data_IF_708451410571
#
_entry.id   IF_708451410571
#
_cell.length_a   1.000
_cell.length_b   1.000
_cell.length_c   1.000
_cell.angle_alpha   90.00
_cell.angle_beta   90.00
_cell.angle_gamma   90.00
#
_symmetry.space_group_name_H-M   'P 1'
#
loop_
_entity.id
_entity.type
_entity.pdbx_description
1 polymer ?
#
# COMPACT_ATOMS: atom_id res chain seq x y z
N UNK A 1 4.23 40.96 51.14
CA UNK A 1 3.77 39.81 50.20
C UNK A 1 2.54 40.29 48.92
N UNK A 2 3.20 39.69 47.93
CA UNK A 2 2.85 39.45 47.22
C UNK A 2 1.79 38.76 46.38
N UNK A 3 1.05 39.31 45.61
CA UNK A 3 1.17 38.89 44.23
C UNK A 3 0.63 39.05 43.11
N UNK A 4 1.45 39.67 41.74
CA UNK A 4 1.39 39.47 40.37
C UNK A 4 -0.10 39.25 39.79
N UNK A 5 -0.64 40.04 39.38
CA UNK A 5 -1.40 39.65 38.01
C UNK A 5 -1.24 40.50 36.89
N UNK A 6 -0.19 40.21 36.17
CA UNK A 6 0.01 40.30 34.52
C UNK A 6 -1.97 40.02 33.99
N UNK A 7 -2.25 41.29 33.05
CA UNK A 7 -3.30 40.39 32.50
C UNK A 7 -2.89 41.31 31.16
N UNK A 8 -2.28 39.71 30.11
CA UNK A 8 -2.15 40.18 28.63
C UNK A 8 -3.39 39.85 27.76
N UNK A 9 -4.05 40.53 26.95
CA UNK A 9 -5.24 40.50 26.56
C UNK A 9 -4.78 41.18 24.60
N UNK A 10 -4.25 40.10 24.14
CA UNK A 10 -3.77 40.10 22.88
C UNK A 10 -4.77 39.21 22.34
N UNK A 11 -5.59 39.56 21.86
CA UNK A 11 -6.75 38.95 20.92
C UNK A 11 -7.84 39.63 19.80
N UNK A 12 -7.27 39.51 18.86
CA UNK A 12 -8.06 39.53 18.11
C UNK A 12 -7.18 40.08 16.32
N UNK A 13 -6.43 38.34 16.15
CA UNK A 13 -5.54 38.22 15.16
C UNK A 13 -7.38 36.78 14.17
N UNK A 14 -8.44 37.79 13.77
CA UNK A 14 -9.01 37.26 13.02
C UNK A 14 -8.86 36.61 11.78
N UNK A 15 -7.49 35.92 11.62
CA UNK A 15 -6.64 35.39 10.33
C UNK A 15 -8.04 34.31 10.06
N UNK A 16 -9.03 34.65 8.79
CA UNK A 16 -9.39 34.14 7.79
C UNK A 16 -8.99 33.50 6.69
N UNK A 17 -7.52 32.38 7.24
CA UNK A 17 -7.35 31.98 6.37
C UNK A 17 -7.85 30.75 5.55
N UNK A 18 -8.23 30.94 4.50
CA UNK A 18 -8.93 30.16 3.57
C UNK A 18 -8.22 28.81 3.93
N UNK A 19 -8.70 28.09 4.20
CA UNK A 19 -8.07 26.89 4.55
C UNK A 19 -8.39 25.98 2.75
N UNK A 20 -7.19 26.34 2.36
CA UNK A 20 -7.18 26.03 0.81
C UNK A 20 -7.13 24.19 1.16
N UNK A 21 -8.07 23.51 0.94
CA UNK A 21 -9.01 22.28 0.93
C UNK A 21 -7.58 21.73 -0.38
N UNK A 22 -6.52 21.75 -0.32
CA UNK A 22 -5.99 21.03 -1.37
C UNK A 22 -6.47 19.64 -1.35
N UNK A 23 -7.90 19.62 -2.30
CA UNK A 23 -8.07 18.51 -2.78
C UNK A 23 -7.62 17.21 -3.35
N UNK A 24 -7.13 16.61 -2.84
CA UNK A 24 -6.54 14.69 -3.30
C UNK A 24 -5.56 15.19 -4.52
N UNK A 25 -4.51 15.88 -4.20
CA UNK A 25 -3.62 16.01 -5.15
C UNK A 25 -2.41 14.78 -5.07
N UNK A 26 -2.21 14.25 -3.73
CA UNK A 26 -1.77 13.27 -3.54
C UNK A 26 -2.03 11.56 -3.26
N UNK A 27 -2.69 11.15 -4.13
CA UNK A 27 -3.01 9.49 -4.78
C UNK A 27 -1.54 9.49 -5.15
N UNK A 28 -0.34 9.98 -5.44
CA UNK A 28 0.39 10.07 -6.38
C UNK A 28 1.79 8.87 -5.95
N UNK A 29 1.37 8.07 -4.69
CA UNK A 29 2.51 6.82 -3.91
C UNK A 29 1.31 5.77 -3.16
N UNK A 30 0.79 5.12 -3.59
CA UNK A 30 0.26 4.64 -2.78
C UNK A 30 1.44 3.30 -1.78
N UNK A 31 2.00 2.77 -2.72
CA UNK A 31 2.95 2.32 -2.28
C UNK A 31 4.03 2.43 -1.40
N UNK A 32 4.14 1.92 -0.20
CA UNK A 32 4.91 1.94 0.43
C UNK A 32 5.78 0.93 1.39
N UNK A 33 6.74 0.29 0.67
CA UNK A 33 8.13 -1.16 1.04
C UNK A 33 7.82 -1.31 2.58
N UNK A 34 7.95 0.08 2.94
CA UNK A 34 8.54 -0.41 4.90
C UNK A 34 7.38 -0.34 5.34
N UNK A 35 5.88 0.25 5.68
CA UNK A 35 4.84 -0.14 5.81
C UNK A 35 4.86 -1.86 5.76
N UNK A 36 4.58 -2.02 4.29
CA UNK A 36 4.21 -3.13 3.54
C UNK A 36 5.10 -4.47 4.38
N UNK A 37 6.55 -4.06 4.62
CA UNK A 37 7.47 -4.96 4.80
C UNK A 37 6.87 -5.61 6.67
N UNK A 38 6.38 -3.78 7.38
CA UNK A 38 6.41 -3.67 8.90
C UNK A 38 5.27 -4.31 9.65
N UNK A 39 3.91 -4.52 8.76
CA UNK A 39 2.94 -5.09 8.77
C UNK A 39 2.97 -6.65 8.66
N UNK A 40 3.67 -6.99 8.13
CA UNK A 40 4.14 -8.04 8.03
C UNK A 40 5.41 -8.88 8.72
N UNK A 41 5.67 -8.43 9.32
CA UNK A 41 6.74 -8.73 10.67
C UNK A 41 6.49 -9.54 11.11
N UNK A 42 7.59 -10.66 11.64
CA UNK A 42 7.00 -11.73 12.10
C UNK A 42 5.51 -12.74 12.02
N UNK A 43 4.68 -12.39 10.90
CA UNK A 43 3.69 -13.28 10.28
C UNK A 43 3.98 -14.16 9.38
N UNK A 44 3.71 -15.19 8.98
CA UNK A 44 3.72 -16.21 8.36
C UNK A 44 3.45 -15.83 7.26
N UNK A 45 3.44 -16.44 5.47
CA UNK A 45 2.85 -16.28 4.47
C UNK A 45 1.24 -16.74 4.36
N UNK A 46 0.76 -15.99 3.85
CA UNK A 46 -0.61 -16.14 3.71
C UNK A 46 -1.85 -15.35 5.02
N UNK A 47 -0.88 -15.02 5.99
CA UNK A 47 -1.76 -14.86 7.33
C UNK A 47 -2.42 -13.13 6.94
N UNK A 48 -3.49 -12.89 6.99
CA UNK A 48 -4.66 -12.19 7.03
C UNK A 48 -4.31 -10.60 7.62
N UNK A 49 -3.93 -9.47 6.96
CA UNK A 49 -3.40 -8.15 7.55
C UNK A 49 -4.35 -6.91 7.48
N UNK A 50 -4.36 -6.13 8.16
CA UNK A 50 -4.95 -5.10 8.44
C UNK A 50 -4.13 -3.85 9.01
N UNK A 51 -4.48 -2.48 8.38
CA UNK A 51 -3.92 -1.12 8.80
C UNK A 51 -4.43 -0.11 7.81
N UNK A 52 -4.40 1.20 9.20
CA UNK A 52 -4.85 2.21 8.20
C UNK A 52 -3.61 3.45 7.98
N UNK A 53 -3.74 3.81 7.05
CA UNK A 53 -3.31 4.73 5.83
C UNK A 53 -3.63 5.42 5.01
N UNK A 54 -3.13 6.91 5.49
CA UNK A 54 -3.66 7.84 4.15
C UNK A 54 -5.38 7.96 4.69
N UNK A 55 -5.85 7.88 6.13
CA UNK A 55 -7.82 7.56 6.12
C UNK A 55 -7.85 6.54 5.09
N UNK A 56 -7.25 5.23 4.95
CA UNK A 56 -8.10 4.54 4.42
C UNK A 56 -7.51 3.11 5.11
N UNK A 57 -8.58 2.05 5.27
CA UNK A 57 -7.82 0.88 6.15
C UNK A 57 -7.77 -0.23 4.77
N UNK A 58 -6.63 -0.52 4.33
CA UNK A 58 -5.73 -1.44 4.05
C UNK A 58 -6.65 -3.11 4.35
N UNK A 59 -6.73 -3.77 3.60
CA UNK A 59 -7.04 -5.43 4.00
C UNK A 59 -6.32 -6.16 2.76
N UNK A 60 -5.62 -7.18 2.98
CA UNK A 60 -5.10 -8.19 2.54
C UNK A 60 -3.92 -9.16 3.14
N UNK A 61 -2.99 -9.88 3.18
CA UNK A 61 -2.60 -10.72 2.91
C UNK A 61 -0.61 -10.83 3.03
N UNK A 62 -0.21 -11.02 4.07
CA UNK A 62 1.25 -11.19 3.83
C UNK A 62 1.65 -12.09 2.86
N UNK A 63 2.28 -11.93 1.45
CA UNK A 63 2.48 -12.98 0.37
C UNK A 63 4.35 -12.64 0.21
N UNK A 64 5.30 -13.12 -0.65
CA UNK A 64 6.53 -13.18 -0.97
C UNK A 64 6.14 -12.04 -2.13
N UNK A 65 7.04 -10.65 -1.96
CA UNK A 65 7.36 -9.61 -3.08
C UNK A 65 8.59 -9.21 -2.89
N UNK A 66 9.12 -8.42 -4.15
CA UNK A 66 10.43 -8.07 -4.42
C UNK A 66 10.49 -6.71 -3.82
N UNK A 67 11.42 -6.21 -2.68
CA UNK A 67 11.32 -4.87 -2.39
C UNK A 67 12.93 -4.64 -3.00
N UNK A 68 12.91 -3.68 -3.87
CA UNK A 68 13.54 -2.83 -4.50
C UNK A 68 14.30 -2.01 -3.18
N UNK A 69 16.02 -1.60 -3.20
CA UNK A 69 16.58 -1.04 -2.90
C UNK A 69 16.55 0.35 -2.88
N UNK A 70 16.68 0.55 -4.06
CA UNK A 70 16.35 2.11 -4.69
C UNK A 70 15.84 1.86 -5.98
N UNK A 71 14.14 2.66 -5.94
CA UNK A 71 13.84 2.84 -7.19
C UNK A 71 12.58 4.65 -6.70
N UNK A 72 12.56 5.27 -7.81
CA UNK A 72 11.74 6.56 -7.56
C UNK A 72 9.92 6.30 -8.14
N UNK A 73 9.97 4.92 -9.24
CA UNK A 73 9.25 5.22 -10.08
C UNK A 73 8.57 3.88 -9.88
N UNK A 74 7.93 3.08 -8.48
CA UNK A 74 7.34 2.06 -8.39
C UNK A 74 5.88 2.46 -7.72
N UNK A 75 4.65 1.90 -8.25
CA UNK A 75 3.63 1.84 -7.96
C UNK A 75 2.86 1.25 -6.79
N UNK A 76 3.41 0.08 -6.72
CA UNK A 76 3.35 -1.04 -6.06
C UNK A 76 2.21 -2.15 -6.47
N UNK A 77 1.57 -1.81 -7.80
CA UNK A 77 0.95 -2.57 -8.13
C UNK A 77 1.14 -3.65 -9.50
N UNK A 78 2.42 -3.75 -9.88
CA UNK A 78 3.27 -4.52 -10.51
C UNK A 78 3.43 -5.74 -10.44
N UNK A 79 3.20 -6.65 -12.13
CA UNK A 79 3.20 -7.62 -11.19
C UNK A 79 4.42 -8.73 -10.97
N UNK A 80 5.66 -8.29 -11.75
CA UNK A 80 7.14 -8.24 -11.32
C UNK A 80 7.21 -8.02 -9.70
N UNK A 81 6.60 -7.53 -9.29
CA UNK A 81 6.76 -7.18 -7.36
C UNK A 81 6.47 -8.54 -6.60
N UNK A 82 5.88 -9.44 -7.14
CA UNK A 82 4.86 -10.58 -7.04
C UNK A 82 5.32 -11.96 -7.13
N UNK A 83 5.87 -12.12 -8.89
CA UNK A 83 6.63 -13.07 -9.90
C UNK A 83 7.60 -13.43 -9.51
N UNK A 84 8.70 -12.03 -8.87
CA UNK A 84 10.24 -12.36 -8.98
C UNK A 84 10.22 -13.21 -7.99
N UNK A 85 9.86 -13.35 -6.77
CA UNK A 85 10.18 -14.40 -5.55
C UNK A 85 10.01 -15.71 -5.57
N UNK A 86 9.52 -16.52 -6.71
CA UNK A 86 9.24 -18.15 -6.76
C UNK A 86 10.55 -18.63 -6.58
N UNK A 87 11.34 -18.23 -6.67
CA UNK A 87 12.81 -19.24 -6.59
C UNK A 87 13.79 -18.57 -5.33
N UNK A 88 13.59 -17.87 -4.62
CA UNK A 88 14.14 -17.88 -3.09
C UNK A 88 15.37 -16.39 -3.66
N UNK A 89 15.31 -15.42 -2.60
CA UNK A 89 16.36 -14.27 -2.56
C UNK A 89 16.80 -13.62 -3.99
N UNK A 90 16.03 -13.33 -4.75
CA UNK A 90 16.45 -12.66 -5.86
C UNK A 90 16.92 -11.42 -5.65
N UNK A 91 18.27 -11.03 -5.92
CA UNK A 91 19.34 -9.94 -5.46
C UNK A 91 18.59 -8.55 -6.43
N UNK A 92 18.22 -9.15 -7.96
CA UNK A 92 17.73 -8.01 -8.74
C UNK A 92 16.62 -8.48 -9.42
N UNK A 93 15.70 -7.88 -10.20
CA UNK A 93 14.56 -8.20 -10.81
C UNK A 93 14.13 -7.35 -11.83
N UNK A 94 13.56 -7.47 -12.88
CA UNK A 94 13.07 -6.33 -13.96
C UNK A 94 12.05 -6.03 -13.93
N UNK A 95 11.83 -4.38 -13.13
CA UNK A 95 10.49 -4.11 -13.51
C UNK A 95 10.11 -2.65 -14.30
N UNK A 96 8.97 -2.89 -15.40
CA UNK A 96 9.00 -2.15 -16.18
C UNK A 96 9.95 -1.76 -17.26
N UNK A 97 10.70 -3.12 -17.57
CA UNK A 97 11.82 -2.84 -18.20
C UNK A 97 13.05 -2.34 -17.78
N UNK A 98 13.31 -2.10 -16.92
CA UNK A 98 14.35 -1.19 -15.63
C UNK A 98 14.78 -2.90 -14.64
N UNK A 99 16.06 -3.13 -15.08
CA UNK A 99 16.97 -3.90 -13.97
C UNK A 99 16.87 -3.14 -12.65
N UNK A 100 16.88 -3.79 -11.30
CA UNK A 100 16.64 -3.13 -10.22
C UNK A 100 16.85 -3.97 -9.69
N UNK A 101 18.49 -3.64 -8.59
CA UNK A 101 18.74 -4.18 -7.33
C UNK A 101 17.41 -4.21 -6.20
N UNK A 102 17.43 -5.27 -5.69
CA UNK A 102 16.78 -5.75 -4.15
C UNK A 102 16.69 -7.12 -3.29
N UNK A 103 15.95 -7.49 -2.90
CA UNK A 103 15.36 -8.13 -2.05
C UNK A 103 14.01 -8.81 -1.81
N UNK A 104 14.14 -10.10 -1.88
CA UNK A 104 12.51 -10.86 -1.79
C UNK A 104 12.28 -11.11 0.01
N UNK A 105 11.06 -10.31 0.26
CA UNK A 105 10.48 -10.44 1.66
C UNK A 105 9.40 -10.67 1.93
N UNK A 106 9.12 -11.28 3.04
CA UNK A 106 7.04 -10.82 3.45
C UNK A 106 6.58 -9.55 2.84
N UNK A 107 5.82 -9.42 2.50
CA UNK A 107 5.17 -7.86 2.77
C UNK A 107 3.46 -8.18 2.26
N UNK A 108 2.97 -6.86 2.65
CA UNK A 108 0.94 -6.88 2.22
C UNK A 108 0.98 -6.39 1.10
N UNK A 109 0.43 -7.47 0.73
CA UNK A 109 -0.19 -7.86 -0.79
C UNK A 109 -2.07 -7.65 -0.52
N UNK A 110 -2.44 -6.43 -1.14
CA UNK A 110 -3.84 -6.25 -1.06
C UNK A 110 -4.43 -7.43 -2.00
N UNK A 111 -5.80 -7.78 -1.72
CA UNK A 111 -6.84 -9.07 -2.71
C UNK A 111 -6.55 -8.44 -4.03
N UNK A 112 -6.05 -9.23 -4.72
CA UNK A 112 -6.00 -9.02 -5.99
C UNK A 112 -7.13 -9.84 -7.00
N UNK A 113 -8.08 -9.82 -7.83
CA UNK A 113 -9.08 -10.66 -8.53
C UNK A 113 -8.14 -11.20 -9.42
N UNK A 114 -8.03 -12.45 -8.78
CA UNK A 114 -7.56 -13.15 -9.34
C UNK A 114 -8.43 -13.62 -10.70
N UNK A 115 -7.38 -12.98 -11.81
CA UNK A 115 -7.98 -13.25 -13.50
C UNK A 115 -8.58 -14.26 -13.10
N UNK A 116 -10.02 -14.01 -13.40
CA UNK A 116 -10.91 -15.26 -13.58
C UNK A 116 -10.75 -16.34 -14.93
N UNK A 117 -10.01 -17.51 -14.29
CA UNK A 117 -9.92 -18.28 -15.51
C UNK A 117 -11.81 -18.61 -15.80
N UNK A 118 -11.94 -17.63 -16.96
CA UNK A 118 -13.70 -17.73 -16.69
C UNK A 118 -13.91 -18.38 -17.47
N UNK A 119 -14.12 -19.44 -16.12
CA UNK A 119 -15.73 -20.51 -15.87
C UNK A 119 -16.95 -19.70 -15.79
N UNK A 120 -17.13 -19.43 -16.99
CA UNK A 120 -18.76 -18.79 -17.02
C UNK A 120 -19.58 -20.25 -16.54
N UNK A 121 -20.39 -19.72 -16.04
CA UNK A 121 -21.15 -20.57 -15.80
C UNK A 121 -22.02 -21.40 -17.12
N UNK A 122 -21.55 -22.38 -17.46
CA UNK A 122 -22.44 -23.24 -18.32
C UNK A 122 -23.26 -23.35 -17.82
N UNK A 123 -24.25 -22.71 -18.93
CA UNK A 123 -25.75 -22.92 -18.91
C UNK A 123 -26.36 -24.35 -18.99
N UNK A 124 -27.06 -25.10 -18.33
CA UNK A 124 -27.37 -26.22 -18.57
C UNK A 124 -28.23 -26.04 -20.00
N UNK A 125 -28.03 -26.80 -20.81
CA UNK A 125 -28.24 -26.89 -22.23
C UNK A 125 -29.29 -28.10 -21.95
N UNK A 126 -30.66 -27.97 -21.91
CA UNK A 126 -31.98 -28.83 -21.70
C UNK A 126 -31.64 -29.59 -22.93
N UNK A 127 -31.44 -30.88 -22.57
CA UNK A 127 -31.58 -32.40 -23.55
C UNK A 127 -32.71 -31.95 -22.92
N UNK A 128 -33.82 -31.94 -24.62
CA UNK A 128 -35.33 -32.02 -24.87
C UNK A 128 -35.68 -32.55 -25.94
N UNK A 129 -36.19 -34.14 -26.00
CA UNK A 129 -36.48 -34.46 -27.53
C UNK A 129 -37.96 -33.82 -27.89
#
# INVERSE_FOLDING_TARGET
MNKNIFLATALCGLCFAPFAASANDKVEKVYNAQKYQQVCKGKSEGAPVSFAYRGIIWNGTCQQQFFPSSSTNIKGDEPELYTSCSSGGKTSATINGTQVNGKCALGFTPPRPQSQMQTQPQTPSQSGM
#
